data_IF_292345937275
#
_entry.id   IF_292345937275
#
_cell.length_a   1.000
_cell.length_b   1.000
_cell.length_c   1.000
_cell.angle_alpha   90.00
_cell.angle_beta   90.00
_cell.angle_gamma   90.00
#
_symmetry.space_group_name_H-M   'P 1'
#
loop_
_entity.id
_entity.type
_entity.pdbx_description
1 polymer ?
#
# COMPACT_ATOMS: atom_id res chain seq x y z
N UNK A 1 33.98 31.03 25.63
CA UNK A 1 33.89 29.55 26.11
C UNK A 1 32.60 29.40 26.27
N UNK A 2 32.06 29.57 27.14
CA UNK A 2 30.59 28.98 27.57
C UNK A 2 29.59 28.86 26.64
N UNK A 3 30.02 30.21 26.51
CA UNK A 3 28.51 31.03 25.12
C UNK A 3 28.15 30.46 24.12
N UNK A 4 29.29 29.73 23.14
CA UNK A 4 29.50 28.69 22.24
C UNK A 4 28.78 27.59 22.30
N UNK A 5 28.51 26.63 23.22
CA UNK A 5 28.29 25.53 23.86
C UNK A 5 26.59 25.62 24.15
N UNK A 6 26.46 26.67 24.92
CA UNK A 6 25.03 27.11 25.18
C UNK A 6 24.50 27.55 24.00
N UNK A 7 24.73 27.66 22.75
CA UNK A 7 24.12 28.54 21.51
C UNK A 7 24.05 27.38 20.89
N UNK A 8 24.94 25.89 20.83
CA UNK A 8 25.17 24.84 20.25
C UNK A 8 23.69 23.72 20.48
N UNK A 9 24.04 24.04 22.24
CA UNK A 9 22.80 23.47 23.19
C UNK A 9 21.68 23.71 22.58
N UNK A 10 21.17 24.77 21.88
CA UNK A 10 20.30 25.63 21.86
C UNK A 10 19.91 25.28 20.35
N UNK A 11 20.82 25.20 19.68
CA UNK A 11 20.77 24.39 18.20
C UNK A 11 20.05 22.97 17.92
N UNK A 12 20.89 22.25 18.53
CA UNK A 12 20.73 20.97 18.95
C UNK A 12 19.27 20.78 19.81
N UNK A 13 18.54 21.65 20.63
CA UNK A 13 17.35 21.26 21.06
C UNK A 13 15.91 21.61 19.89
N UNK A 14 16.62 22.69 19.45
CA UNK A 14 15.76 23.43 18.62
C UNK A 14 15.28 22.55 17.41
N UNK A 15 16.42 21.58 16.71
CA UNK A 15 16.51 20.60 15.36
C UNK A 15 16.16 19.29 16.36
N UNK A 16 16.16 19.19 17.81
CA UNK A 16 15.03 17.99 17.77
C UNK A 16 13.79 18.10 18.37
N UNK A 17 12.98 19.39 18.64
CA UNK A 17 11.93 19.72 18.55
C UNK A 17 11.35 19.92 17.08
N UNK A 18 12.03 20.26 16.13
CA UNK A 18 11.41 19.99 14.42
C UNK A 18 11.25 19.12 14.24
N UNK A 19 12.25 17.83 14.50
CA UNK A 19 12.61 16.64 14.39
C UNK A 19 11.01 15.62 14.73
N UNK A 20 10.60 16.35 16.14
CA UNK A 20 9.68 15.42 16.84
C UNK A 20 8.49 16.02 16.55
N UNK A 21 8.19 17.57 16.07
CA UNK A 21 6.89 18.04 15.14
C UNK A 21 6.79 16.92 14.29
N UNK A 22 8.04 17.10 13.30
CA UNK A 22 7.55 16.33 11.92
C UNK A 22 7.05 15.60 12.31
N UNK A 23 7.29 14.04 13.24
CA UNK A 23 7.22 12.86 13.61
C UNK A 23 5.94 13.21 14.33
N UNK A 24 5.40 13.29 14.89
CA UNK A 24 3.82 14.13 14.92
C UNK A 24 3.11 14.49 14.34
N UNK A 25 3.25 14.93 13.28
CA UNK A 25 2.34 15.48 12.10
C UNK A 25 2.06 14.25 11.10
N UNK A 26 3.40 13.15 10.82
CA UNK A 26 3.49 12.06 9.69
C UNK A 26 2.34 11.00 10.47
N UNK A 27 2.51 10.78 11.95
CA UNK A 27 1.99 9.83 12.90
C UNK A 27 -0.10 10.96 13.07
N UNK A 28 0.00 12.02 12.82
CA UNK A 28 -1.50 12.34 12.96
C UNK A 28 -2.00 11.91 11.24
N UNK A 29 -1.26 12.19 10.48
CA UNK A 29 -1.56 12.02 9.07
C UNK A 29 -1.95 10.21 8.80
N UNK A 30 -1.67 9.61 9.85
CA UNK A 30 -1.90 7.79 9.48
C UNK A 30 -0.91 7.11 8.78
N UNK A 31 0.03 7.84 8.38
CA UNK A 31 1.37 7.84 7.44
C UNK A 31 2.40 7.26 8.08
N UNK A 32 3.17 6.00 7.74
CA UNK A 32 3.90 5.23 8.21
C UNK A 32 5.12 5.85 7.61
N UNK A 33 6.62 6.53 8.36
CA UNK A 33 7.68 7.17 7.68
C UNK A 33 8.76 6.72 8.14
N UNK A 34 9.84 6.58 8.01
CA UNK A 34 11.48 6.10 8.33
C UNK A 34 11.31 6.77 9.14
N UNK A 35 10.90 7.97 9.16
CA UNK A 35 11.31 8.79 10.60
C UNK A 35 10.72 8.43 11.95
N UNK A 36 9.97 7.87 11.70
CA UNK A 36 8.75 7.31 12.71
C UNK A 36 9.45 5.29 13.46
N UNK A 37 9.62 4.59 12.42
CA UNK A 37 10.56 3.71 12.37
C UNK A 37 12.00 3.81 11.21
N UNK A 38 12.67 3.34 11.81
CA UNK A 38 14.22 2.96 10.96
C UNK A 38 13.96 1.66 10.13
N UNK A 39 14.17 1.65 8.49
CA UNK A 39 13.98 0.53 8.01
C UNK A 39 14.84 -0.65 8.55
N UNK A 40 15.57 -0.70 8.86
CA UNK A 40 16.73 -1.53 9.71
C UNK A 40 15.72 -2.14 10.63
N UNK A 41 14.61 -1.46 11.68
CA UNK A 41 14.70 -1.96 12.61
C UNK A 41 12.81 -2.32 12.44
N UNK A 42 12.30 -1.64 11.08
CA UNK A 42 11.31 -2.14 10.43
C UNK A 42 11.50 -3.52 10.26
N UNK A 43 12.94 -3.85 9.18
CA UNK A 43 13.03 -5.02 8.50
C UNK A 43 13.20 -6.42 9.93
N UNK A 44 13.54 -6.34 11.01
CA UNK A 44 14.48 -6.74 12.59
C UNK A 44 12.64 -7.18 12.92
N UNK A 45 11.34 -6.40 13.34
CA UNK A 45 10.25 -6.30 13.54
C UNK A 45 9.47 -7.28 12.70
N UNK A 46 9.52 -7.16 11.07
CA UNK A 46 8.15 -7.54 10.39
C UNK A 46 9.13 -9.61 10.40
N UNK A 47 10.39 -9.36 10.46
CA UNK A 47 11.01 -10.86 10.36
C UNK A 47 10.99 -11.65 11.73
N UNK A 48 10.51 -10.74 12.79
CA UNK A 48 10.19 -11.56 14.14
C UNK A 48 8.67 -11.71 13.80
N UNK A 49 7.64 -10.94 13.41
CA UNK A 49 6.33 -10.96 13.28
C UNK A 49 6.37 -12.67 12.30
N UNK A 50 6.98 -12.52 11.34
CA UNK A 50 6.43 -13.43 10.16
C UNK A 50 6.71 -14.67 10.85
N UNK A 51 7.36 -14.68 11.55
CA UNK A 51 8.56 -16.45 12.32
C UNK A 51 7.24 -16.52 13.71
N UNK A 52 6.57 -15.70 14.19
CA UNK A 52 5.61 -16.14 15.22
C UNK A 52 4.33 -16.18 14.27
N UNK A 53 3.75 -15.71 13.04
CA UNK A 53 2.72 -15.77 12.38
C UNK A 53 1.88 -17.47 11.99
N UNK A 54 0.90 -17.87 12.36
CA UNK A 54 0.49 -19.22 11.86
C UNK A 54 1.02 -19.44 10.74
N UNK A 55 0.77 -20.70 10.05
CA UNK A 55 0.85 -21.38 8.70
C UNK A 55 -0.35 -20.33 7.58
N UNK A 56 -0.76 -20.22 7.84
CA UNK A 56 -2.37 -19.75 7.48
C UNK A 56 -1.69 -18.51 6.95
N UNK A 57 -1.01 -17.56 7.82
CA UNK A 57 -1.14 -16.29 7.45
C UNK A 57 0.24 -15.85 7.02
N UNK A 58 0.37 -14.81 5.57
CA UNK A 58 1.43 -14.27 5.24
C UNK A 58 1.57 -12.86 5.02
N UNK A 59 2.69 -11.94 5.47
CA UNK A 59 2.74 -10.73 5.18
C UNK A 59 3.27 -10.40 3.60
N UNK A 60 2.31 -8.93 3.08
CA UNK A 60 2.22 -9.11 2.05
C UNK A 60 3.26 -8.40 1.34
N UNK A 61 4.30 -9.50 0.52
CA UNK A 61 5.85 -8.62 0.38
C UNK A 61 6.77 -9.50 0.72
N UNK A 62 8.12 -8.74 0.54
CA UNK A 62 9.13 -9.43 1.07
C UNK A 62 10.02 -8.61 1.43
N UNK A 63 10.45 -8.49 3.36
CA UNK A 63 10.68 -7.38 3.99
C UNK A 63 12.20 -7.08 3.73
N UNK A 64 13.52 -8.25 2.73
CA UNK A 64 14.43 -8.01 2.39
C UNK A 64 14.65 -7.10 1.12
N UNK A 65 13.76 -7.58 0.37
CA UNK A 65 13.82 -7.29 -1.33
C UNK A 65 13.28 -5.64 -1.18
N UNK A 66 12.44 -5.45 -1.00
CA UNK A 66 11.40 -4.17 -0.64
C UNK A 66 10.42 -3.52 0.07
N UNK A 67 11.81 -3.66 1.12
CA UNK A 67 11.17 -2.70 2.71
C UNK A 67 10.12 -1.67 2.14
N UNK A 68 10.51 -0.70 0.74
CA UNK A 68 9.90 0.80 1.22
C UNK A 68 8.28 0.75 0.60
N UNK A 69 8.00 -0.84 0.17
CA UNK A 69 6.56 -0.82 0.07
C UNK A 69 5.98 -1.17 1.30
N UNK A 70 6.35 -1.60 2.37
CA UNK A 70 5.80 -1.65 3.28
C UNK A 70 5.82 -0.03 3.98
N UNK A 71 6.33 0.76 4.02
CA UNK A 71 5.78 2.29 4.25
C UNK A 71 4.66 2.74 3.59
N UNK A 72 4.25 2.26 1.94
CA UNK A 72 2.91 2.35 1.68
C UNK A 72 1.91 1.69 2.20
N UNK A 73 1.89 0.93 2.29
CA UNK A 73 0.41 0.60 2.98
C UNK A 73 0.59 -0.57 4.40
N UNK A 74 1.88 0.02 5.22
CA UNK A 74 1.47 0.43 6.54
C UNK A 74 0.61 1.48 7.23
N UNK A 75 -0.45 1.68 8.05
CA UNK A 75 -1.13 2.47 8.49
C UNK A 75 -0.86 2.67 9.71
N UNK A 76 -0.78 3.85 9.89
CA UNK A 76 -0.41 4.06 11.50
C UNK A 76 -1.68 4.86 11.96
N UNK A 77 -2.01 4.06 14.01
CA UNK A 77 -2.77 5.19 14.17
C UNK A 77 -2.16 5.88 16.09
N UNK A 78 -2.63 6.93 16.07
CA UNK A 78 -1.53 7.48 17.35
C UNK A 78 -3.09 7.48 18.24
N UNK A 79 -2.97 7.10 19.79
CA UNK A 79 -3.41 7.52 20.65
C UNK A 79 -2.78 8.26 21.71
N UNK A 80 -3.33 9.56 22.35
CA UNK A 80 -3.18 10.16 23.29
C UNK A 80 -3.74 9.27 24.78
N UNK A 81 -2.86 8.55 25.58
CA UNK A 81 -3.24 8.55 26.58
C UNK A 81 -2.64 8.59 28.01
N UNK A 82 -3.43 9.98 28.78
CA UNK A 82 -2.80 10.34 30.17
C UNK A 82 -1.33 11.31 29.97
N UNK A 83 0.03 10.20 29.67
CA UNK A 83 1.07 10.90 29.47
C UNK A 83 1.83 10.41 28.73
N UNK A 84 1.06 9.39 27.88
CA UNK A 84 1.94 8.63 26.93
C UNK A 84 1.53 8.64 25.27
N UNK A 85 2.08 8.53 23.94
CA UNK A 85 1.77 8.13 23.00
C UNK A 85 1.93 6.98 22.68
N UNK A 86 1.10 6.32 22.32
CA UNK A 86 0.57 4.81 21.66
C UNK A 86 0.40 5.12 20.56
N UNK A 87 1.42 4.39 19.73
CA UNK A 87 1.79 4.35 18.17
C UNK A 87 1.02 3.03 17.97
N UNK A 88 0.05 2.98 17.17
CA UNK A 88 -0.70 1.57 16.63
C UNK A 88 -0.18 1.37 14.86
N UNK A 89 0.39 0.59 15.15
CA UNK A 89 0.53 0.42 13.34
C UNK A 89 0.02 -0.93 13.30
N UNK A 90 -0.83 -0.82 11.82
CA UNK A 90 -1.75 -1.61 11.37
C UNK A 90 -1.12 -2.67 10.38
N UNK A 91 -0.30 -3.70 10.25
CA UNK A 91 -0.27 -4.89 9.13
C UNK A 91 -1.36 -5.14 8.28
N UNK A 92 -1.31 -4.91 7.44
CA UNK A 92 -2.24 -5.93 6.57
C UNK A 92 -1.95 -7.32 6.61
N UNK A 93 -2.37 -8.90 6.93
CA UNK A 93 -1.86 -10.23 6.04
C UNK A 93 -2.88 -10.59 4.98
N UNK A 94 -2.22 -11.49 4.30
CA UNK A 94 -2.70 -12.38 3.33
C UNK A 94 -2.96 -14.47 4.04
N UNK A 95 -4.29 -14.27 3.74
CA UNK A 95 -4.68 -15.63 3.69
C UNK A 95 -4.08 -16.55 2.97
N UNK A 96 -3.59 -17.53 3.03
CA UNK A 96 -2.94 -18.53 1.93
C UNK A 96 -4.32 -19.22 1.69
N UNK A 97 -5.35 -19.20 2.52
CA UNK A 97 -6.31 -20.45 2.23
C UNK A 97 -7.41 -18.94 0.77
N UNK A 98 -7.11 -18.28 0.83
CA UNK A 98 -8.05 -17.05 0.45
C UNK A 98 -7.83 -17.87 -1.26
N UNK A 99 -8.84 -18.38 -1.74
CA UNK A 99 -9.07 -18.85 -3.51
C UNK A 99 -9.81 -17.69 -4.11
N UNK A 100 -8.88 -17.56 -5.02
CA UNK A 100 -10.11 -16.36 -5.88
C UNK A 100 -10.00 -16.88 -7.33
N UNK A 101 -11.19 -16.43 -8.09
CA UNK A 101 -11.70 -16.66 -9.43
C UNK A 101 -11.10 -15.71 -10.47
N UNK A 102 -10.37 -16.36 -11.46
CA UNK A 102 -9.57 -15.34 -12.80
C UNK A 102 -11.11 -15.03 -13.72
N UNK A 103 -11.51 -13.73 -13.45
CA UNK A 103 -11.88 -13.55 -14.69
C UNK A 103 -11.12 -12.92 -16.04
N UNK A 104 -11.36 -13.17 -17.37
CA UNK A 104 -10.94 -12.08 -18.30
C UNK A 104 -11.95 -10.71 -18.49
N UNK A 105 -11.19 -9.93 -18.44
CA UNK A 105 -12.01 -8.51 -18.47
C UNK A 105 -12.18 -8.88 -20.48
N UNK A 106 -13.67 -8.34 -20.84
CA UNK A 106 -13.66 -7.76 -22.17
C UNK A 106 -14.16 -6.71 -22.25
N UNK A 107 -13.25 -5.68 -22.69
CA UNK A 107 -13.87 -4.26 -23.03
C UNK A 107 -14.69 -4.57 -24.24
N UNK A 108 -15.52 -3.73 -24.05
CA UNK A 108 -17.00 -3.72 -24.93
C UNK A 108 -16.35 -2.48 -25.83
N UNK A 109 -16.65 -2.11 -26.69
CA UNK A 109 -16.89 -0.83 -27.59
C UNK A 109 -18.21 0.13 -27.46
N UNK A 110 -18.22 1.47 -26.55
CA UNK A 110 -19.16 1.87 -26.27
C UNK A 110 -19.58 3.10 -27.53
N UNK A 111 -20.67 2.89 -28.17
CA UNK A 111 -20.79 4.18 -29.16
C UNK A 111 -20.65 5.02 -28.79
N UNK A 112 -20.48 5.76 -29.64
CA UNK A 112 -20.69 7.95 -29.08
C UNK A 112 -21.46 8.54 -29.77
N UNK A 113 -22.68 8.48 -29.46
CA UNK A 113 -24.23 9.46 -29.68
C UNK A 113 -23.59 10.84 -29.52
N UNK A 114 -22.78 10.95 -30.63
CA UNK A 114 -22.95 12.97 -30.85
C UNK A 114 -23.76 13.21 -31.43
N UNK A 115 -24.36 13.60 -31.18
CA UNK A 115 -26.12 14.26 -31.24
C UNK A 115 -26.02 15.84 -31.87
N UNK A 116 -24.50 15.60 -33.08
CA UNK A 116 -24.60 16.77 -33.73
C UNK A 116 -24.45 16.37 -34.80
N UNK A 117 -25.82 16.74 -35.53
CA UNK A 117 -26.12 16.79 -37.02
C UNK A 117 -25.09 17.71 -38.06
N UNK A 118 -23.85 17.07 -37.95
CA UNK A 118 -23.21 17.25 -39.38
C UNK A 118 -21.67 16.82 -39.68
N UNK A 119 -21.69 15.85 -39.96
CA UNK A 119 -20.68 15.87 -40.65
C UNK A 119 -20.52 14.51 -40.85
N UNK A 120 -19.90 13.78 -41.94
CA UNK A 120 -19.55 12.38 -42.76
C UNK A 120 -18.93 11.55 -41.82
N UNK A 121 -19.28 10.65 -41.75
CA UNK A 121 -18.78 9.00 -41.45
C UNK A 121 -17.39 8.80 -40.86
N UNK A 122 -17.64 9.20 -39.14
CA UNK A 122 -16.93 8.32 -38.03
C UNK A 122 -17.77 7.63 -37.37
N UNK A 123 -18.19 6.64 -37.55
CA UNK A 123 -18.67 5.56 -36.13
C UNK A 123 -17.21 5.89 -35.36
N UNK A 124 -17.05 6.53 -34.47
CA UNK A 124 -15.65 6.69 -33.67
C UNK A 124 -15.85 5.94 -32.30
N UNK A 125 -15.78 4.59 -32.67
CA UNK A 125 -15.55 3.56 -31.84
C UNK A 125 -14.67 3.88 -30.74
N UNK A 126 -14.98 4.11 -29.53
CA UNK A 126 -13.76 4.59 -28.60
C UNK A 126 -13.43 3.80 -28.01
N UNK A 127 -11.90 3.10 -28.05
CA UNK A 127 -11.14 1.92 -27.86
C UNK A 127 -10.92 2.46 -26.59
N UNK A 128 -11.04 1.85 -25.27
CA UNK A 128 -10.21 2.04 -23.99
C UNK A 128 -9.20 0.61 -23.68
N UNK A 129 -8.07 0.96 -23.44
CA UNK A 129 -7.23 -0.13 -22.92
C UNK A 129 -6.87 0.15 -21.65
N UNK A 130 -7.23 -1.20 -20.71
CA UNK A 130 -7.52 -1.03 -19.33
C UNK A 130 -6.34 -1.60 -19.28
N UNK A 131 -6.05 -1.33 -17.68
CA UNK A 131 -4.82 -1.22 -17.34
C UNK A 131 -4.83 -2.49 -16.81
N UNK A 132 -5.61 -3.85 -16.47
CA UNK A 132 -5.55 -5.16 -16.47
C UNK A 132 -6.49 -5.65 -17.38
N UNK A 133 -6.30 -6.75 -18.21
CA UNK A 133 -6.82 -7.89 -18.67
C UNK A 133 -7.66 -8.85 -18.08
N UNK A 134 -7.48 -8.96 -17.08
CA UNK A 134 -7.89 -10.17 -15.87
C UNK A 134 -8.28 -9.28 -14.73
N UNK A 135 -9.00 -9.45 -13.93
CA UNK A 135 -9.69 -9.26 -12.72
C UNK A 135 -9.89 -10.86 -11.73
N UNK A 136 -9.15 -10.83 -10.35
CA UNK A 136 -9.31 -11.75 -9.54
C UNK A 136 -10.91 -11.55 -8.67
N UNK A 137 -11.29 -12.39 -8.12
CA UNK A 137 -12.32 -11.93 -7.65
C UNK A 137 -12.46 -13.34 -6.51
N UNK A 138 -12.47 -12.79 -5.02
CA UNK A 138 -12.99 -13.72 -4.26
C UNK A 138 -13.95 -14.70 -4.12
N UNK A 139 -14.60 -15.55 -4.02
CA UNK A 139 -15.59 -16.86 -3.58
C UNK A 139 -16.95 -16.40 -3.32
N UNK A 140 -16.54 -15.46 -2.69
CA UNK A 140 -17.56 -14.41 -1.59
C UNK A 140 -18.03 -13.18 -2.65
N UNK A 141 -17.23 -12.24 -3.63
CA UNK A 141 -17.23 -11.52 -4.36
C UNK A 141 -17.32 -10.25 -4.03
N UNK A 142 -16.41 -10.26 -2.47
CA UNK A 142 -16.07 -9.05 -1.32
C UNK A 142 -14.85 -8.40 -1.84
N UNK A 143 -13.73 -8.76 -2.01
CA UNK A 143 -12.40 -8.52 -2.79
C UNK A 143 -12.20 -8.73 -4.07
N UNK A 144 -11.94 -8.16 -4.53
CA UNK A 144 -11.10 -7.81 -6.27
C UNK A 144 -9.56 -7.44 -6.48
N UNK A 145 -9.47 -7.97 -6.89
CA UNK A 145 -8.01 -7.27 -7.37
C UNK A 145 -7.24 -7.67 -8.65
N UNK A 146 -6.84 -6.58 -9.50
CA UNK A 146 -5.90 -6.79 -10.49
C UNK A 146 -5.02 -7.31 -10.97
N UNK A 147 -4.81 -8.23 -11.86
CA UNK A 147 -3.70 -8.99 -12.06
C UNK A 147 -3.05 -8.68 -13.37
N UNK A 148 -1.44 -8.71 -13.52
CA UNK A 148 -0.83 -8.46 -14.28
C UNK A 148 -0.21 -9.86 -14.69
N UNK A 149 0.01 -9.51 -16.30
CA UNK A 149 0.38 -10.85 -16.74
C UNK A 149 1.37 -11.52 -16.30
N UNK A 150 2.26 -10.83 -15.23
CA UNK A 150 3.89 -11.92 -14.51
C UNK A 150 3.02 -12.41 -13.71
N UNK A 151 1.74 -11.94 -13.04
CA UNK A 151 1.15 -12.45 -11.72
C UNK A 151 0.27 -14.05 -12.32
N UNK A 152 -0.68 -13.61 -13.24
CA UNK A 152 -1.19 -14.86 -14.22
C UNK A 152 -0.78 -15.98 -14.34
N UNK A 153 0.48 -16.02 -14.96
CA UNK A 153 1.28 -16.97 -15.34
C UNK A 153 2.02 -17.50 -13.78
N UNK A 154 2.14 -17.26 -12.33
CA UNK A 154 2.66 -17.56 -11.41
C UNK A 154 0.48 -18.42 -11.08
N UNK A 155 0.02 -17.91 -11.11
CA UNK A 155 -1.46 -18.59 -11.13
C UNK A 155 -1.34 -19.75 -11.30
N UNK A 156 -1.40 -20.96 -10.25
CA UNK A 156 -1.77 -22.69 -10.59
C UNK A 156 -3.15 -23.12 -11.13
N UNK A 157 -3.24 -23.28 -12.14
CA UNK A 157 -5.07 -23.74 -12.65
C UNK A 157 -5.79 -22.76 -13.26
N UNK A 158 -6.17 -22.70 -14.19
CA UNK A 158 -6.66 -22.23 -14.93
C UNK A 158 -7.75 -23.20 -15.40
N UNK A 159 -9.30 -23.22 -14.79
CA UNK A 159 -9.89 -23.59 -15.42
C UNK A 159 -10.77 -22.67 -16.62
N UNK A 160 -10.59 -23.57 -17.77
CA UNK A 160 -11.25 -23.23 -18.80
C UNK A 160 -12.23 -23.57 -18.87
N UNK A 161 -13.39 -22.20 -18.98
CA UNK A 161 -14.91 -22.39 -18.96
C UNK A 161 -15.01 -21.70 -20.48
#
# INVERSE_FOLDING_TARGET
MIIGEIKDLMNIAGDYLNHLQLQLNMLSLGHMSPSIISPGNLRVLLTDIKRRLPATLKIPGDEIKDIWNFYKFLTCSTVLDENKIIIIITLPLLDIRDTYDIYKIHNLPVPTTITDKKSDSSNMVAQYELEAVVIAANQEKTKYMLLNTDEIDKCSIFVKI
#
